data_IF_630961601640
#
_entry.id   IF_630961601640
#
_cell.length_a   1.000
_cell.length_b   1.000
_cell.length_c   1.000
_cell.angle_alpha   90.00
_cell.angle_beta   90.00
_cell.angle_gamma   90.00
#
_symmetry.space_group_name_H-M   'P 1'
#
loop_
_entity.id
_entity.type
_entity.pdbx_description
1 polymer ?
#
# COMPACT_ATOMS: atom_id res chain seq x y z
N UNK A 1 -10.90 0.55 -23.94
CA UNK A 1 -9.47 0.98 -23.97
C UNK A 1 -9.07 0.94 -22.31
N UNK A 2 -8.62 0.13 -21.80
CA UNK A 2 -7.56 0.27 -20.54
C UNK A 2 -6.57 1.51 -20.63
N UNK A 3 -6.50 2.15 -19.49
CA UNK A 3 -5.82 2.57 -19.02
C UNK A 3 -4.75 2.13 -17.71
N UNK A 4 -3.18 2.11 -18.47
CA UNK A 4 -2.48 1.34 -17.53
C UNK A 4 -1.35 2.30 -17.11
N UNK A 5 -1.59 3.01 -15.81
CA UNK A 5 -0.94 3.95 -15.06
C UNK A 5 0.30 3.64 -14.00
N UNK A 6 1.40 3.42 -14.04
CA UNK A 6 2.03 3.30 -12.91
C UNK A 6 2.85 4.15 -12.00
N UNK A 7 2.17 4.09 -10.92
CA UNK A 7 2.88 5.02 -9.95
C UNK A 7 3.79 4.62 -9.23
N UNK A 8 5.15 5.03 -9.33
CA UNK A 8 5.79 5.12 -7.88
C UNK A 8 5.65 4.92 -6.61
N UNK A 9 5.71 4.05 -5.70
CA UNK A 9 5.08 3.97 -4.23
C UNK A 9 6.25 4.36 -3.55
N UNK A 10 6.58 5.23 -2.67
CA UNK A 10 7.70 5.36 -1.45
C UNK A 10 7.51 4.95 -0.30
N UNK A 11 7.54 3.65 0.52
CA UNK A 11 7.21 3.91 2.23
C UNK A 11 8.23 4.35 2.68
N UNK A 12 8.23 4.86 3.83
CA UNK A 12 9.09 5.33 4.30
C UNK A 12 8.77 5.02 6.01
N UNK A 13 9.78 4.29 6.76
CA UNK A 13 9.43 3.86 7.91
C UNK A 13 9.30 5.28 9.44
N UNK A 14 7.71 5.41 9.69
CA UNK A 14 7.69 6.42 10.95
C UNK A 14 7.88 5.71 12.48
N UNK A 15 7.15 4.60 12.77
CA UNK A 15 7.52 4.35 13.57
C UNK A 15 8.26 3.06 13.93
N UNK A 16 9.28 2.51 14.91
CA UNK A 16 9.40 0.89 14.65
C UNK A 16 9.78 0.70 15.98
N UNK A 17 9.12 -1.23 16.53
CA UNK A 17 9.31 -1.54 17.86
C UNK A 17 9.46 -2.87 17.17
N UNK A 18 9.31 -3.77 18.57
CA UNK A 18 9.31 -5.45 18.13
C UNK A 18 8.48 -5.49 17.83
N UNK A 19 7.48 -5.26 18.41
CA UNK A 19 5.85 -5.43 18.06
C UNK A 19 5.18 -5.11 16.64
N UNK A 20 5.64 -3.78 16.11
CA UNK A 20 4.83 -2.78 15.21
C UNK A 20 6.09 -2.10 14.59
N UNK A 21 5.61 -1.88 13.42
CA UNK A 21 6.25 -1.18 11.92
C UNK A 21 4.86 -0.31 11.58
N UNK A 22 5.39 0.91 11.64
CA UNK A 22 4.46 1.82 10.90
C UNK A 22 4.86 2.36 9.63
N UNK A 23 4.88 2.34 8.95
CA UNK A 23 5.16 2.70 7.26
C UNK A 23 4.09 4.18 6.88
N UNK A 24 4.52 5.14 6.40
CA UNK A 24 4.04 6.39 5.66
C UNK A 24 4.17 5.72 4.26
N UNK A 25 3.14 6.08 3.02
CA UNK A 25 3.17 5.39 2.00
C UNK A 25 3.13 6.98 0.88
N UNK A 26 3.92 7.00 0.40
CA UNK A 26 3.81 8.11 -0.59
C UNK A 26 3.87 7.44 -2.35
N UNK A 27 2.85 8.76 -3.09
CA UNK A 27 2.96 8.60 -4.26
C UNK A 27 3.06 10.05 -4.84
N UNK A 28 3.65 9.94 -6.23
CA UNK A 28 4.20 10.91 -6.79
C UNK A 28 4.23 12.55 -5.60
N UNK A 29 4.84 12.12 -4.43
CA UNK A 29 5.54 13.39 -3.99
C UNK A 29 4.55 13.48 -3.02
N UNK A 30 3.42 12.89 -2.54
CA UNK A 30 1.99 13.00 -1.90
C UNK A 30 1.87 12.00 -0.99
N UNK A 31 1.53 12.37 0.39
CA UNK A 31 1.40 11.13 1.19
C UNK A 31 -0.15 10.69 0.85
N UNK A 32 0.22 9.52 0.86
CA UNK A 32 -1.41 8.85 0.74
C UNK A 32 -2.10 7.98 1.68
N UNK A 33 -1.32 7.61 3.04
CA UNK A 33 -1.99 7.22 4.22
C UNK A 33 -0.46 6.25 4.83
N UNK A 34 -0.91 5.32 5.34
CA UNK A 34 0.07 4.71 6.38
C UNK A 34 -0.59 3.23 6.84
N UNK A 35 0.42 2.55 6.80
CA UNK A 35 -0.09 1.16 6.90
C UNK A 35 1.06 0.92 8.27
N UNK A 36 0.19 0.13 9.16
CA UNK A 36 1.16 -0.45 10.16
C UNK A 36 0.75 -2.10 10.23
N UNK A 37 2.17 -2.91 10.32
CA UNK A 37 2.26 -3.93 10.03
C UNK A 37 2.89 -4.47 11.66
N UNK A 38 1.90 -5.55 12.58
CA UNK A 38 2.09 -6.13 13.50
C UNK A 38 2.97 -7.73 12.95
N UNK A 39 4.16 -7.81 13.70
CA UNK A 39 5.09 -8.38 13.63
C UNK A 39 4.95 -9.35 14.76
N UNK A 40 3.75 -9.26 15.09
CA UNK A 40 3.78 -10.91 16.08
C UNK A 40 2.70 -12.08 15.19
N UNK A 41 1.87 -11.30 14.57
CA UNK A 41 0.76 -12.16 13.49
C UNK A 41 1.06 -11.40 11.95
N UNK A 42 1.99 -10.74 11.86
CA UNK A 42 2.14 -10.54 10.39
C UNK A 42 1.09 -10.03 10.06
N UNK A 43 0.00 -9.53 10.30
CA UNK A 43 -1.31 -8.48 9.83
C UNK A 43 -0.71 -6.83 9.59
N UNK A 44 -1.77 -6.64 8.51
CA UNK A 44 -1.07 -4.99 8.25
C UNK A 44 -2.44 -4.41 8.08
N UNK A 45 -2.53 -3.08 8.57
CA UNK A 45 -3.88 -1.98 8.42
C UNK A 45 -3.30 -1.23 7.72
N UNK A 46 -4.58 -0.77 7.08
CA UNK A 46 -3.96 0.46 6.22
C UNK A 46 -4.91 2.17 6.34
N UNK A 47 -4.37 2.54 7.02
CA UNK A 47 -4.90 4.38 7.50
C UNK A 47 -4.68 5.35 6.72
N UNK A 48 -5.68 6.64 6.62
CA UNK A 48 -5.48 7.74 6.00
C UNK A 48 -6.16 8.71 7.22
N UNK A 49 -6.52 9.65 6.45
CA UNK A 49 -6.37 11.04 7.55
C UNK A 49 -8.07 10.89 8.27
N UNK A 50 -8.62 10.23 7.71
CA UNK A 50 -9.90 10.05 8.49
C UNK A 50 -9.83 8.67 9.24
N UNK A 51 -8.70 8.09 9.47
CA UNK A 51 -8.68 6.79 10.35
C UNK A 51 -8.39 5.42 9.94
N UNK A 52 -8.96 4.29 10.22
CA UNK A 52 -8.26 2.64 10.07
C UNK A 52 -9.21 2.92 8.73
N UNK A 53 -8.74 1.86 7.53
CA UNK A 53 -9.48 1.47 6.38
C UNK A 53 -10.02 0.29 6.97
N UNK A 54 -9.12 -0.95 6.82
CA UNK A 54 -9.22 -2.15 7.12
C UNK A 54 -8.27 -3.41 7.86
N UNK A 55 -8.56 -4.18 7.99
CA UNK A 55 -7.24 -4.80 8.80
C UNK A 55 -7.01 -5.69 7.57
N UNK A 56 -5.85 -6.00 7.06
CA UNK A 56 -5.35 -6.93 6.17
C UNK A 56 -4.36 -8.19 6.46
N UNK A 57 -4.48 -9.27 5.75
CA UNK A 57 -3.76 -10.91 5.84
C UNK A 57 -1.85 -10.29 5.69
N UNK A 58 -1.92 -9.15 5.34
CA UNK A 58 -0.41 -8.48 4.29
C UNK A 58 -0.27 -7.61 4.39
N UNK A 59 1.19 -6.66 4.23
CA UNK A 59 1.03 -5.59 4.31
C UNK A 59 1.25 -5.31 2.43
N UNK A 60 1.48 -5.75 1.44
CA UNK A 60 0.90 -5.71 -0.02
C UNK A 60 -0.92 -5.75 0.08
N UNK A 61 -1.76 -6.66 0.92
CA UNK A 61 -2.76 -6.49 1.12
C UNK A 61 -3.06 -4.90 1.43
N UNK A 62 -2.69 -4.45 2.54
CA UNK A 62 -2.78 -3.39 3.08
C UNK A 62 -2.56 -1.94 1.91
N UNK A 63 -1.53 -1.88 1.33
CA UNK A 63 -1.34 -1.08 0.47
C UNK A 63 -2.17 -1.07 -0.92
N UNK A 64 -2.86 -1.97 -1.23
CA UNK A 64 -3.44 -2.73 -2.40
C UNK A 64 -4.87 -1.16 -1.87
N UNK A 65 -5.48 -1.67 -0.74
CA UNK A 65 -6.84 -1.27 0.12
C UNK A 65 -6.62 0.23 0.25
N UNK A 66 -5.41 0.92 0.37
CA UNK A 66 -5.14 2.35 0.68
C UNK A 66 -5.08 2.85 -0.75
N UNK A 67 -4.37 2.28 -1.35
CA UNK A 67 -4.60 3.31 -2.92
C UNK A 67 -5.62 2.80 -3.81
N UNK A 68 -6.55 1.66 -3.72
CA UNK A 68 -7.94 1.72 -4.22
C UNK A 68 -9.08 2.87 -3.40
N UNK A 69 -8.72 2.81 -1.98
CA UNK A 69 -9.10 3.96 -1.22
C UNK A 69 -8.79 5.55 -1.82
N UNK A 70 -7.91 5.48 -1.95
CA UNK A 70 -7.09 6.86 -2.36
C UNK A 70 -7.66 7.00 -4.01
N UNK A 71 -7.60 6.41 -5.02
CA UNK A 71 -8.43 6.65 -6.17
C UNK A 71 -9.67 6.62 -6.27
N UNK A 72 -10.53 5.59 -5.34
CA UNK A 72 -11.86 5.15 -5.81
C UNK A 72 -12.06 4.39 -6.44
N UNK A 73 -11.12 3.29 -6.47
CA UNK A 73 -11.15 2.20 -7.75
C UNK A 73 -11.29 1.21 -6.81
N UNK A 74 -12.01 0.42 -7.25
CA UNK A 74 -11.92 -1.48 -6.72
C UNK A 74 -10.77 -1.52 -6.66
N UNK A 75 -11.02 -2.53 -5.50
CA UNK A 75 -9.42 -2.88 -4.60
C UNK A 75 -8.73 -3.82 -5.30
N UNK A 76 -9.88 -4.44 -6.56
CA UNK A 76 -9.71 -6.12 -7.41
C UNK A 76 -9.16 -5.01 -8.68
N UNK A 77 -9.15 -4.41 -8.74
CA UNK A 77 -8.56 -3.28 -10.38
C UNK A 77 -7.27 -2.72 -9.77
N UNK A 78 -6.99 -2.97 -8.75
CA UNK A 78 -5.39 -2.74 -8.56
C UNK A 78 -4.52 -4.33 -8.22
N UNK A 79 -3.61 -3.41 -9.01
CA UNK A 79 -2.46 -4.94 -9.32
C UNK A 79 -1.38 -4.27 -8.45
N UNK A 80 -0.59 -4.73 -7.50
CA UNK A 80 0.68 -4.17 -6.81
C UNK A 80 1.72 -5.53 -8.01
N UNK A 81 2.36 -4.65 -8.53
CA UNK A 81 4.14 -5.52 -8.75
C UNK A 81 4.91 -5.46 -7.86
N UNK A 82 5.58 -6.46 -7.45
CA UNK A 82 6.25 -6.85 -6.69
C UNK A 82 7.75 -6.98 -6.85
N UNK A 83 9.18 -6.00 -6.93
CA UNK A 83 10.34 -6.58 -7.51
C UNK A 83 10.99 -8.00 -6.89
N UNK A 84 11.35 -8.46 -7.73
CA UNK A 84 11.70 -9.79 -7.21
C UNK A 84 13.42 -9.56 -6.43
N UNK A 85 13.63 -8.68 -5.94
CA UNK A 85 14.93 -8.16 -6.02
C UNK A 85 14.85 -8.09 -4.10
N UNK A 86 14.95 -9.12 -2.96
CA UNK A 86 14.96 -9.41 -1.43
C UNK A 86 16.05 -8.74 -0.70
N UNK A 87 16.71 -7.94 -1.18
CA UNK A 87 17.50 -6.61 -0.30
C UNK A 87 16.79 -5.10 -0.68
N UNK A 88 15.95 -5.35 -1.83
CA UNK A 88 15.05 -4.28 -1.43
C UNK A 88 13.26 -4.09 -1.72
N UNK A 89 12.92 -5.01 -0.15
CA UNK A 89 11.98 -5.18 0.72
C UNK A 89 11.65 -3.63 0.67
N UNK A 90 11.66 -2.73 -0.37
CA UNK A 90 11.04 -1.67 -0.55
C UNK A 90 10.09 -1.60 -1.37
N UNK A 91 8.52 -1.94 -1.05
CA UNK A 91 7.57 -2.27 -1.78
C UNK A 91 7.09 -1.09 -2.92
N UNK A 92 8.01 -1.17 -4.23
CA UNK A 92 7.69 -0.62 -5.15
C UNK A 92 6.68 -1.21 -6.49
N UNK A 93 5.22 -0.65 -6.13
CA UNK A 93 3.87 -0.96 -6.77
C UNK A 93 3.86 -0.80 -7.36
N UNK A 94 3.96 -1.50 -8.88
CA UNK A 94 3.63 -0.92 -9.71
C UNK A 94 1.99 -1.39 -10.41
N UNK A 95 1.11 -0.63 -10.39
CA UNK A 95 -0.71 -0.64 -10.31
C UNK A 95 -0.97 -0.73 -11.39
N UNK A 96 -1.42 -1.83 -11.97
CA UNK A 96 -2.61 -1.25 -13.14
C UNK A 96 -3.74 -1.45 -12.69
N UNK A 97 -4.13 -0.08 -12.62
CA UNK A 97 -5.89 0.32 -12.54
C UNK A 97 -6.95 -0.14 -13.74
N UNK A 98 -7.38 -0.98 -13.93
CA UNK A 98 -8.12 -1.23 -14.90
C UNK A 98 -9.58 -0.37 -14.86
N UNK A 99 -9.67 0.82 -15.21
CA UNK A 99 -10.74 1.59 -14.68
C UNK A 99 -12.03 1.29 -16.13
N UNK A 100 -13.10 0.38 -15.85
CA UNK A 100 -14.02 0.27 -16.51
C UNK A 100 -15.19 1.52 -16.52
N UNK A 101 -15.29 2.02 -17.38
CA UNK A 101 -16.27 3.14 -17.64
C UNK A 101 -17.43 2.80 -17.55
#
# INVERSE_FOLDING_TARGET
MCLNFAVGIKPSCVFYSDEQRIDCISAAGEIIGYISINKIDDSATAFNSAGRISNEHCPTCALRTLFAWRTNLDVDAVQIASDENPAAVVMSAIISAAVRH
#
